data_IF_150384373818
#
_entry.id   IF_150384373818
#
_cell.length_a   1.000
_cell.length_b   1.000
_cell.length_c   1.000
_cell.angle_alpha   90.00
_cell.angle_beta   90.00
_cell.angle_gamma   90.00
#
_symmetry.space_group_name_H-M   'P 1'
#
loop_
_entity.id
_entity.type
_entity.pdbx_description
1 polymer ?
#
# COMPACT_ATOMS: atom_id res chain seq x y z
N UNK A 1 -21.78 13.98 76.36
CA UNK A 1 -21.07 13.66 75.43
C UNK A 1 -21.29 11.77 75.70
N UNK A 2 -21.44 10.98 75.34
CA UNK A 2 -21.70 9.87 75.54
C UNK A 2 -20.71 8.88 75.26
N UNK A 3 -19.83 8.16 75.85
CA UNK A 3 -18.74 7.44 75.20
C UNK A 3 -18.87 6.32 74.35
N UNK A 4 -20.26 5.83 74.00
CA UNK A 4 -20.67 5.06 72.64
C UNK A 4 -20.89 5.96 71.59
N UNK A 5 -21.67 7.56 71.52
CA UNK A 5 -21.29 8.34 70.74
C UNK A 5 -19.64 8.67 69.99
N UNK A 6 -19.15 8.75 70.71
CA UNK A 6 -17.85 8.77 70.40
C UNK A 6 -17.05 7.86 69.39
N UNK A 7 -17.41 6.55 70.00
CA UNK A 7 -17.15 4.97 69.45
C UNK A 7 -17.80 4.87 68.18
N UNK A 8 -18.57 5.44 68.29
CA UNK A 8 -19.55 5.25 66.42
C UNK A 8 -18.95 6.29 65.92
N UNK A 9 -18.73 7.37 66.32
CA UNK A 9 -17.95 8.02 65.33
C UNK A 9 -16.92 8.01 64.94
N UNK A 10 -15.87 7.38 65.49
CA UNK A 10 -14.51 6.23 65.44
C UNK A 10 -14.87 5.37 64.53
N UNK A 11 -15.88 4.67 64.62
CA UNK A 11 -16.10 4.07 63.22
C UNK A 11 -16.70 4.26 62.17
N UNK A 12 -17.29 4.55 62.19
CA UNK A 12 -17.71 6.19 60.70
C UNK A 12 -16.36 6.73 59.93
N UNK A 13 -15.63 7.11 60.83
CA UNK A 13 -14.65 7.74 60.19
C UNK A 13 -13.52 6.65 59.69
N UNK A 14 -13.24 5.44 60.28
CA UNK A 14 -12.35 4.62 60.17
C UNK A 14 -13.27 4.26 58.29
N UNK A 15 -14.68 3.66 58.71
CA UNK A 15 -15.32 3.30 57.37
C UNK A 15 -15.11 4.22 56.49
N UNK A 16 -15.48 6.00 56.63
CA UNK A 16 -15.04 6.38 55.18
C UNK A 16 -13.81 6.74 54.37
N UNK A 17 -12.70 6.35 55.75
CA UNK A 17 -11.11 6.46 55.28
C UNK A 17 -10.98 5.33 54.41
N UNK A 18 -11.45 4.27 55.15
CA UNK A 18 -11.00 2.54 54.08
C UNK A 18 -12.11 2.96 52.68
N UNK A 19 -12.70 3.84 52.61
CA UNK A 19 -13.72 3.65 50.87
C UNK A 19 -13.10 4.83 50.47
N UNK A 20 -12.45 6.05 51.06
CA UNK A 20 -11.65 6.93 50.13
C UNK A 20 -10.41 6.17 49.65
N UNK A 21 -9.96 5.27 50.65
CA UNK A 21 -8.42 4.46 49.91
C UNK A 21 -8.97 3.52 48.88
N UNK A 22 -10.06 2.99 49.14
CA UNK A 22 -10.53 1.98 47.80
C UNK A 22 -11.05 2.92 46.85
N UNK A 23 -11.09 4.22 46.92
CA UNK A 23 -11.36 5.20 45.25
C UNK A 23 -10.31 5.10 45.03
N UNK A 24 -8.82 5.71 45.51
CA UNK A 24 -7.94 6.31 44.94
C UNK A 24 -7.06 4.65 44.53
N UNK A 25 -7.52 3.67 45.15
CA UNK A 25 -6.80 2.78 44.58
C UNK A 25 -7.44 2.28 42.78
N UNK A 26 -9.01 2.36 42.93
CA UNK A 26 -9.76 2.20 42.18
C UNK A 26 -9.11 3.35 41.02
N UNK A 27 -9.57 4.38 41.05
CA UNK A 27 -8.50 5.26 40.04
C UNK A 27 -7.11 4.93 39.53
N UNK A 28 -6.22 4.64 40.74
CA UNK A 28 -4.96 4.15 39.78
C UNK A 28 -4.94 3.04 38.62
N UNK A 29 -5.72 1.87 39.51
CA UNK A 29 -6.03 0.88 38.61
C UNK A 29 -7.00 1.18 37.18
N UNK A 30 -7.44 1.83 37.04
CA UNK A 30 -8.32 2.43 35.70
C UNK A 30 -7.09 3.07 35.22
N UNK A 31 -6.39 4.12 35.66
CA UNK A 31 -4.78 4.86 34.51
C UNK A 31 -4.43 4.09 34.47
N UNK A 32 -3.65 3.10 35.10
CA UNK A 32 -2.58 1.71 34.66
C UNK A 32 -3.52 1.32 33.43
N UNK A 33 -4.57 0.93 33.51
CA UNK A 33 -5.20 0.41 32.67
C UNK A 33 -5.55 1.31 30.99
N UNK A 34 -5.96 2.13 31.42
CA UNK A 34 -5.75 3.20 30.19
C UNK A 34 -4.82 3.32 29.45
N UNK A 35 -3.68 3.40 30.38
CA UNK A 35 -2.37 3.72 29.49
C UNK A 35 -2.01 2.06 28.79
N UNK A 36 -2.21 1.09 29.05
CA UNK A 36 -2.16 0.26 28.68
C UNK A 36 -2.69 0.24 27.46
N UNK A 37 -4.33 0.29 27.54
CA UNK A 37 -5.17 0.35 26.48
C UNK A 37 -4.48 0.85 25.47
N UNK A 38 -3.92 2.42 25.63
CA UNK A 38 -3.58 3.17 24.34
C UNK A 38 -2.40 2.65 23.86
N UNK A 39 -1.64 1.89 25.12
CA UNK A 39 -0.77 1.37 23.85
C UNK A 39 -0.82 0.29 23.00
N UNK A 40 -1.61 -0.70 23.42
CA UNK A 40 -2.27 -1.73 22.31
C UNK A 40 -2.76 -1.37 21.19
N UNK A 41 -3.41 -0.24 21.88
CA UNK A 41 -4.50 0.36 20.47
C UNK A 41 -3.68 1.23 19.46
N UNK A 42 -2.31 1.68 19.52
CA UNK A 42 -1.38 2.35 18.74
C UNK A 42 -0.51 1.02 18.15
N UNK A 43 -0.59 0.01 18.92
CA UNK A 43 -0.06 -1.29 17.60
C UNK A 43 -0.84 -2.08 17.22
N UNK A 44 -2.27 -1.70 17.61
CA UNK A 44 -3.17 -2.92 16.62
C UNK A 44 -3.29 -2.02 15.46
N UNK A 45 -3.39 -0.26 15.67
CA UNK A 45 -3.33 0.54 14.20
C UNK A 45 -2.44 0.39 13.53
N UNK A 46 -1.31 0.51 13.87
CA UNK A 46 0.25 0.39 12.91
C UNK A 46 0.19 -1.26 12.32
N UNK A 47 -0.24 -2.05 12.69
CA UNK A 47 -0.45 -3.70 12.52
C UNK A 47 -1.55 -3.60 11.67
N UNK A 48 -2.49 -2.74 11.29
CA UNK A 48 -3.86 -2.98 10.72
C UNK A 48 -3.28 -1.97 9.21
N UNK A 49 -2.43 -0.51 9.52
CA UNK A 49 -1.65 0.07 8.24
C UNK A 49 -0.95 -1.23 7.59
N UNK A 50 0.07 -1.55 7.89
CA UNK A 50 1.09 -2.49 7.40
C UNK A 50 0.06 -3.47 6.66
N UNK A 51 -0.86 -4.20 7.22
CA UNK A 51 -1.71 -4.93 6.78
C UNK A 51 -2.16 -4.33 5.22
N UNK A 52 -2.52 -3.20 5.26
CA UNK A 52 -3.68 -2.44 4.55
C UNK A 52 -2.64 -1.85 3.10
N UNK A 53 -1.03 -1.49 4.08
CA UNK A 53 0.15 -1.42 2.52
C UNK A 53 0.63 -2.75 2.37
N UNK A 54 0.31 -3.73 2.67
CA UNK A 54 0.29 -5.58 1.74
C UNK A 54 -0.57 -5.75 0.87
N UNK A 55 -1.87 -5.34 1.04
CA UNK A 55 -2.85 -5.62 0.57
C UNK A 55 -3.14 -4.67 -1.05
N UNK A 56 -2.57 -3.24 -0.51
CA UNK A 56 -2.30 -2.58 -1.42
C UNK A 56 -1.39 -2.99 -2.31
N UNK A 57 -0.05 -3.20 -1.79
CA UNK A 57 1.55 -3.36 -2.83
C UNK A 57 1.33 -4.79 -3.63
N UNK A 58 0.34 -5.61 -3.15
CA UNK A 58 0.32 -7.39 -3.75
C UNK A 58 -1.23 -6.63 -5.21
N UNK A 59 -2.41 -6.04 -4.68
CA UNK A 59 -3.04 -5.89 -5.44
C UNK A 59 -2.90 -5.21 -7.04
N UNK A 60 -1.90 -4.05 -6.39
CA UNK A 60 -1.57 -3.51 -7.31
C UNK A 60 -0.52 -3.91 -8.20
N UNK A 61 0.49 -4.11 -7.72
CA UNK A 61 1.48 -5.27 -8.80
C UNK A 61 0.55 -6.71 -9.60
N UNK A 62 -0.03 -7.52 -9.18
CA UNK A 62 -1.04 -8.36 -9.80
C UNK A 62 -1.83 -7.62 -11.25
N UNK A 63 -2.55 -6.47 -10.21
CA UNK A 63 -3.15 -5.58 -11.28
C UNK A 63 -2.47 -5.27 -12.56
N UNK A 64 -1.26 -4.56 -12.56
CA UNK A 64 -0.38 -3.88 -13.47
C UNK A 64 0.57 -5.41 -14.35
N UNK A 65 0.33 -6.64 -13.68
CA UNK A 65 0.88 -7.80 -14.40
C UNK A 65 -0.46 -8.44 -15.03
N UNK A 66 -1.66 -8.50 -14.63
CA UNK A 66 -2.79 -8.97 -15.28
C UNK A 66 -3.50 -7.83 -15.88
N UNK A 67 -3.72 -6.88 -16.17
CA UNK A 67 -3.89 -5.90 -16.73
C UNK A 67 -3.19 -5.07 -18.14
N UNK A 68 -4.01 -4.80 -19.47
CA UNK A 68 -3.01 -4.25 -20.10
C UNK A 68 -3.42 -2.77 -20.01
N UNK A 69 -4.23 -2.58 -18.85
CA UNK A 69 -4.29 -0.57 -18.73
C UNK A 69 -5.44 0.14 -19.08
N UNK A 70 -6.33 0.83 -19.18
CA UNK A 70 -7.25 1.52 -19.45
C UNK A 70 -6.82 3.07 -19.59
N UNK A 71 -7.37 3.96 -20.94
CA UNK A 71 -7.72 3.34 -22.14
C UNK A 71 -7.23 2.14 -23.16
N UNK A 72 -7.80 1.32 -23.80
CA UNK A 72 -6.85 0.62 -24.49
C UNK A 72 -5.64 1.42 -25.39
N UNK A 73 -4.86 0.68 -25.66
CA UNK A 73 -3.37 1.68 -26.24
C UNK A 73 -3.01 2.90 -25.42
N UNK A 74 -3.50 3.37 -24.08
CA UNK A 74 -3.27 4.13 -23.70
C UNK A 74 -1.73 4.81 -24.12
N UNK A 75 -1.13 3.21 -24.32
CA UNK A 75 0.93 4.17 -24.00
C UNK A 75 1.23 5.00 -25.34
N UNK A 76 -0.07 4.46 -26.29
CA UNK A 76 0.08 5.44 -27.73
C UNK A 76 -0.69 6.80 -27.72
N UNK A 77 -0.73 7.17 -26.60
CA UNK A 77 -1.26 8.40 -26.67
C UNK A 77 0.10 9.56 -26.57
N UNK A 78 -0.14 10.43 -27.51
CA UNK A 78 0.77 11.33 -28.23
C UNK A 78 1.45 12.32 -26.90
N UNK A 79 -0.12 12.89 -25.93
CA UNK A 79 0.06 13.66 -25.04
C UNK A 79 1.10 13.24 -23.62
N UNK A 80 1.50 11.75 -23.63
CA UNK A 80 2.04 11.07 -22.55
C UNK A 80 3.45 11.86 -23.00
N UNK A 81 3.84 11.75 -24.36
CA UNK A 81 5.04 12.65 -24.85
C UNK A 81 5.53 13.83 -24.58
N UNK A 82 4.29 14.83 -23.76
CA UNK A 82 5.02 16.11 -23.97
C UNK A 82 4.67 16.18 -22.38
N UNK A 83 4.65 14.89 -21.45
CA UNK A 83 4.39 14.76 -19.68
C UNK A 83 2.78 15.18 -19.41
N UNK A 84 2.10 15.44 -20.30
CA UNK A 84 0.37 15.52 -20.16
C UNK A 84 -0.41 14.53 -19.99
N UNK A 85 -0.67 13.78 -18.69
CA UNK A 85 -1.59 12.71 -18.51
C UNK A 85 -2.73 12.79 -18.22
N UNK A 86 -3.50 12.38 -18.44
CA UNK A 86 -5.33 12.40 -18.56
C UNK A 86 -5.37 11.76 -17.57
N UNK A 87 -6.33 12.21 -16.32
CA UNK A 87 -6.72 11.61 -14.67
C UNK A 87 -7.31 10.35 -15.06
N UNK A 88 -7.55 9.99 -16.15
CA UNK A 88 -8.53 8.57 -16.66
C UNK A 88 -7.45 7.39 -17.16
N UNK A 89 -6.03 7.82 -17.09
CA UNK A 89 -5.49 6.73 -17.79
C UNK A 89 -5.03 6.10 -16.06
N UNK A 90 -5.56 4.26 -16.37
CA UNK A 90 -4.84 3.42 -15.23
C UNK A 90 -4.13 2.50 -16.10
N UNK A 91 -2.75 2.77 -15.36
CA UNK A 91 -1.81 1.83 -16.49
C UNK A 91 -1.31 0.72 -16.22
N UNK A 92 -1.12 -0.24 -16.91
CA UNK A 92 -1.04 -1.53 -16.99
C UNK A 92 0.22 -2.27 -17.53
N UNK A 93 0.50 -3.21 -17.53
CA UNK A 93 1.98 -3.86 -17.99
C UNK A 93 1.62 -5.17 -19.21
N UNK A 94 0.36 -5.64 -18.48
CA UNK A 94 0.04 -6.82 -19.23
C UNK A 94 -0.25 -6.57 -20.97
N UNK A 95 0.12 -7.88 -21.86
CA UNK A 95 0.29 -7.61 -23.20
C UNK A 95 -0.82 -8.82 -23.76
N UNK A 96 -1.54 -8.16 -24.33
CA UNK A 96 -3.04 -8.27 -25.12
C UNK A 96 -2.05 -9.46 -26.15
N UNK A 97 -2.55 -10.73 -26.36
CA UNK A 97 -2.35 -11.25 -27.51
C UNK A 97 -3.47 -11.18 -28.62
N UNK A 98 -3.31 -10.83 -29.28
CA UNK A 98 -4.27 -11.09 -30.78
C UNK A 98 -4.16 -12.12 -31.21
N UNK A 99 -5.01 -13.05 -30.87
CA UNK A 99 -4.95 -14.42 -31.61
C UNK A 99 -4.36 -14.48 -32.88
N UNK A 100 -3.27 -14.86 -33.23
CA UNK A 100 -2.68 -15.21 -34.75
C UNK A 100 -3.46 -16.34 -34.81
N UNK A 101 -4.70 -16.72 -35.42
CA UNK A 101 -5.29 -18.12 -35.67
C UNK A 101 -4.64 -18.43 -37.28
N UNK A 102 -3.53 -18.52 -38.27
CA UNK A 102 -3.31 -18.45 -39.52
C UNK A 102 -3.66 -17.98 -40.38
N UNK A 103 -3.18 -16.20 -40.07
CA UNK A 103 -2.53 -15.46 -41.14
C UNK A 103 -4.25 -14.83 -41.71
N UNK A 104 -5.24 -14.74 -41.60
CA UNK A 104 -6.21 -14.72 -42.18
C UNK A 104 -7.01 -13.25 -40.75
N UNK A 105 -6.73 -11.95 -41.31
CA UNK A 105 -7.11 -10.81 -40.51
C UNK A 105 -8.42 -10.45 -40.32
N UNK A 106 -8.81 -11.39 -39.23
CA UNK A 106 -10.42 -11.08 -38.75
C UNK A 106 -10.81 -10.23 -38.28
N UNK A 107 -11.91 -9.71 -38.79
CA UNK A 107 -12.50 -7.86 -38.07
C UNK A 107 -13.02 -8.37 -37.16
N UNK A 108 -13.01 -6.79 -36.24
CA UNK A 108 -13.49 -6.83 -34.81
C UNK A 108 -14.97 -7.57 -33.91
N UNK A 109 -14.41 -8.64 -33.08
CA UNK A 109 -14.92 -9.05 -32.47
C UNK A 109 -14.73 -9.68 -31.13
N UNK A 110 -14.57 -8.41 -30.15
CA UNK A 110 -13.69 -9.09 -28.80
C UNK A 110 -14.75 -10.25 -27.87
N UNK A 111 -13.60 -11.05 -27.79
CA UNK A 111 -14.56 -12.23 -26.96
C UNK A 111 -12.91 -12.57 -26.82
N UNK A 112 -12.11 -12.90 -27.53
CA UNK A 112 -10.76 -14.00 -26.97
C UNK A 112 -9.20 -13.16 -26.95
N UNK A 113 -9.40 -11.86 -26.52
CA UNK A 113 -7.83 -11.91 -26.36
C UNK A 113 -7.32 -12.00 -25.14
N UNK A 114 -6.72 -13.54 -25.19
CA UNK A 114 -5.98 -13.69 -24.17
C UNK A 114 -4.67 -13.05 -23.73
N UNK A 115 -4.60 -12.69 -22.56
CA UNK A 115 -3.78 -11.25 -21.79
C UNK A 115 -2.61 -12.86 -21.61
N UNK A 116 -1.36 -12.21 -22.00
CA UNK A 116 -0.15 -13.28 -21.78
C UNK A 116 0.10 -12.93 -20.33
N UNK A 117 0.21 -14.13 -19.12
CA UNK A 117 -0.03 -13.81 -18.24
C UNK A 117 1.77 -14.13 -17.90
N UNK A 118 2.13 -13.28 -16.98
CA UNK A 118 3.10 -12.95 -15.83
C UNK A 118 4.47 -12.38 -17.72
N UNK A 119 3.88 -11.71 -18.57
CA UNK A 119 4.53 -11.33 -19.61
C UNK A 119 4.69 -9.65 -19.77
N UNK A 120 5.14 -8.68 -19.73
CA UNK A 120 5.09 -6.97 -19.52
C UNK A 120 5.51 -6.57 -20.81
N UNK A 121 4.48 -5.27 -21.21
CA UNK A 121 5.56 -4.92 -22.09
C UNK A 121 6.66 -3.60 -21.53
N UNK A 122 7.39 -4.20 -22.43
CA UNK A 122 8.52 -2.91 -21.99
C UNK A 122 8.57 -1.46 -22.74
N UNK A 123 8.07 -1.19 -23.59
CA UNK A 123 7.32 0.10 -24.31
C UNK A 123 6.23 0.77 -22.86
N UNK A 124 5.31 -0.09 -22.75
CA UNK A 124 4.53 0.24 -21.43
C UNK A 124 5.42 0.55 -20.08
N UNK A 125 6.21 -0.05 -20.11
CA UNK A 125 7.13 0.30 -18.67
C UNK A 125 8.05 1.84 -18.72
N UNK A 126 8.15 1.83 -20.11
CA UNK A 126 9.12 3.30 -20.14
C UNK A 126 8.10 4.31 -20.50
N UNK A 127 6.92 4.13 -20.39
CA UNK A 127 5.87 5.61 -20.87
C UNK A 127 5.45 5.48 -19.38
N UNK A 128 5.78 4.41 -18.30
CA UNK A 128 5.36 4.42 -17.15
C UNK A 128 6.28 4.50 -16.50
N UNK A 129 7.43 4.95 -16.77
CA UNK A 129 8.75 5.45 -15.98
C UNK A 129 8.88 6.74 -16.48
N UNK A 130 9.06 7.20 -17.59
CA UNK A 130 8.67 8.79 -18.05
C UNK A 130 7.57 9.26 -17.33
N UNK A 131 6.41 9.22 -16.71
CA UNK A 131 5.55 9.89 -16.41
C UNK A 131 5.20 9.10 -14.99
N UNK A 132 5.66 8.51 -14.16
CA UNK A 132 5.76 7.84 -12.95
C UNK A 132 4.71 8.41 -12.32
N UNK A 133 4.78 10.19 -11.26
CA UNK A 133 4.16 10.86 -10.85
C UNK A 133 2.49 10.96 -10.78
N UNK A 134 2.55 10.89 -12.35
CA UNK A 134 1.09 11.26 -12.85
C UNK A 134 0.25 9.70 -13.13
N UNK A 135 0.82 8.69 -13.75
CA UNK A 135 0.49 7.36 -14.02
C UNK A 135 0.16 6.50 -12.51
N UNK A 136 1.16 6.47 -11.73
CA UNK A 136 1.19 5.38 -10.77
C UNK A 136 0.91 6.57 -9.32
N UNK A 137 1.43 7.49 -9.22
CA UNK A 137 1.01 8.41 -7.60
C UNK A 137 -0.07 8.73 -7.81
N UNK A 138 -0.60 9.87 -8.82
CA UNK A 138 -1.65 10.32 -8.79
C UNK A 138 -2.51 9.42 -9.49
N UNK A 139 -2.87 8.36 -10.75
CA UNK A 139 -4.19 7.52 -11.26
C UNK A 139 -4.05 6.53 -10.33
N UNK A 140 -2.66 5.78 -10.14
CA UNK A 140 -3.59 4.10 -9.28
C UNK A 140 -3.21 4.31 -7.78
N UNK A 141 -2.55 5.44 -7.05
CA UNK A 141 -2.93 5.68 -5.85
C UNK A 141 -3.04 6.66 -5.11
N UNK A 142 -3.69 7.76 -6.39
CA UNK A 142 -4.29 8.92 -5.78
C UNK A 142 -3.34 9.56 -4.83
N UNK A 143 -1.91 9.88 -4.90
CA UNK A 143 -1.47 10.24 -4.16
C UNK A 143 -1.19 9.70 -2.25
N UNK A 144 -1.85 8.95 -2.09
CA UNK A 144 -1.76 8.14 -1.03
C UNK A 144 -1.04 7.02 -0.53
N UNK A 145 -0.07 6.94 -1.63
CA UNK A 145 0.96 5.95 -1.08
C UNK A 145 2.04 5.88 -2.10
N UNK A 146 3.53 6.48 -1.53
CA UNK A 146 4.44 6.72 -2.38
C UNK A 146 5.15 5.04 -2.86
N UNK A 147 5.27 5.20 -4.05
CA UNK A 147 5.84 3.44 -4.02
C UNK A 147 6.78 3.69 -5.42
N UNK A 148 7.57 2.50 -5.47
CA UNK A 148 9.15 2.56 -6.00
C UNK A 148 8.50 1.27 -6.81
N UNK A 149 9.31 0.74 -8.44
CA UNK A 149 8.95 -0.59 -9.27
C UNK A 149 10.56 -0.46 -9.57
N UNK A 150 11.12 -1.59 -9.61
CA UNK A 150 12.63 -1.96 -10.17
C UNK A 150 12.41 -3.41 -11.09
N UNK A 151 12.89 -3.36 -12.08
CA UNK A 151 13.03 -4.34 -12.38
C UNK A 151 14.94 -5.34 -12.54
N UNK A 152 15.20 -6.44 -12.00
CA UNK A 152 16.09 -7.13 -11.80
C UNK A 152 16.57 -8.13 -13.26
N UNK A 153 17.08 -8.04 -14.20
CA UNK A 153 17.52 -8.79 -15.02
C UNK A 153 18.25 -10.25 -14.47
N UNK A 154 17.91 -11.15 -14.82
CA UNK A 154 18.21 -12.14 -14.42
C UNK A 154 19.77 -12.75 -14.48
N UNK A 155 20.26 -11.80 -15.67
CA UNK A 155 21.61 -11.57 -16.36
C UNK A 155 22.33 -10.54 -14.92
N UNK A 156 23.05 -10.36 -13.78
CA UNK A 156 23.56 -9.69 -13.37
C UNK A 156 24.82 -8.71 -14.03
N UNK A 157 24.97 -8.96 -15.18
CA UNK A 157 25.53 -8.13 -16.15
C UNK A 157 24.79 -6.94 -16.56
N UNK A 158 23.42 -6.70 -16.74
CA UNK A 158 22.77 -5.59 -17.50
C UNK A 158 22.22 -5.40 -16.06
N UNK A 159 21.83 -3.71 -16.33
CA UNK A 159 21.73 -2.78 -15.12
C UNK A 159 20.05 -3.09 -14.62
N UNK A 160 19.57 -2.92 -13.78
CA UNK A 160 18.16 -2.98 -13.56
C UNK A 160 17.58 -1.74 -13.63
N UNK A 161 16.19 -1.91 -14.05
CA UNK A 161 15.34 -0.24 -14.44
C UNK A 161 14.62 -0.15 -13.34
N UNK A 162 15.19 0.67 -12.54
CA UNK A 162 14.50 1.57 -11.79
C UNK A 162 13.82 3.03 -12.18
N UNK A 163 12.58 2.78 -11.19
CA UNK A 163 11.31 3.83 -11.49
C UNK A 163 10.43 3.83 -10.30
N UNK A 164 10.50 5.79 -10.03
CA UNK A 164 9.45 6.13 -9.07
C UNK A 164 10.15 6.66 -8.11
N UNK A 165 9.93 6.55 -6.93
CA UNK A 165 10.66 7.03 -5.80
C UNK A 165 11.88 6.39 -5.18
N UNK A 166 12.58 7.31 -4.85
CA UNK A 166 14.38 7.58 -4.40
C UNK A 166 14.72 5.95 -4.22
N UNK A 167 15.15 5.16 -5.16
CA UNK A 167 15.86 3.77 -5.75
C UNK A 167 17.64 4.33 -4.95
N UNK A 168 17.59 4.79 -3.26
CA UNK A 168 18.71 5.00 -3.09
C UNK A 168 19.28 6.35 -2.01
N UNK A 169 18.50 7.39 -1.97
CA UNK A 169 18.55 8.08 -0.70
C UNK A 169 17.31 7.50 0.20
N UNK A 170 18.15 6.80 1.17
CA UNK A 170 17.61 6.74 2.47
C UNK A 170 17.68 7.92 3.05
N UNK A 171 16.17 8.75 2.63
CA UNK A 171 15.89 10.04 3.41
C UNK A 171 15.97 9.17 4.68
N UNK A 172 16.91 9.66 5.63
CA UNK A 172 17.41 9.34 6.75
C UNK A 172 15.84 9.16 8.29
N UNK A 173 14.82 9.98 7.86
CA UNK A 173 13.44 9.86 8.40
C UNK A 173 12.72 8.42 7.88
N UNK A 174 12.70 7.71 6.94
CA UNK A 174 11.79 6.53 6.20
C UNK A 174 12.02 5.67 7.56
N UNK A 175 11.25 5.10 8.25
CA UNK A 175 11.27 4.00 9.19
C UNK A 175 11.22 2.84 8.49
N UNK A 176 12.24 1.52 8.57
CA UNK A 176 12.25 0.78 7.40
C UNK A 176 10.88 -0.56 8.17
N UNK A 177 10.31 -0.19 9.14
CA UNK A 177 8.82 -0.92 9.20
C UNK A 177 7.58 -0.60 7.95
N UNK A 178 7.90 0.64 7.60
CA UNK A 178 6.80 1.18 6.83
C UNK A 178 6.57 0.59 4.99
N UNK A 179 7.96 -0.14 4.83
CA UNK A 179 8.47 -0.57 3.75
C UNK A 179 7.81 -1.72 3.38
N UNK A 180 6.67 -1.91 2.44
CA UNK A 180 6.20 -3.00 1.93
C UNK A 180 6.92 -3.21 0.32
N UNK A 181 7.62 -4.94 0.43
CA UNK A 181 8.11 -5.17 -0.37
C UNK A 181 7.66 -6.08 -1.53
N UNK A 182 6.87 -5.98 -2.64
CA UNK A 182 6.50 -7.32 -3.63
C UNK A 182 7.15 -7.67 -4.82
N UNK A 183 7.39 -8.98 -4.97
CA UNK A 183 8.60 -9.28 -5.46
C UNK A 183 7.79 -10.63 -6.54
N UNK A 184 7.71 -10.30 -7.73
CA UNK A 184 7.72 -10.96 -9.26
C UNK A 184 8.48 -11.53 -10.33
N UNK A 185 8.51 -12.66 -10.50
CA UNK A 185 9.25 -12.86 -11.57
C UNK A 185 8.53 -12.49 -12.89
N UNK A 186 9.00 -12.28 -13.80
CA UNK A 186 7.83 -11.66 -15.33
C UNK A 186 9.08 -12.49 -16.64
N UNK A 187 8.52 -12.17 -17.36
CA UNK A 187 9.10 -12.13 -19.08
C UNK A 187 8.99 -10.82 -19.48
N UNK A 188 9.98 -10.32 -20.14
CA UNK A 188 9.65 -8.72 -20.70
C UNK A 188 9.71 -8.80 -21.61
N UNK A 189 8.50 -8.62 -22.68
CA UNK A 189 8.99 -8.62 -24.28
C UNK A 189 8.85 -7.22 -24.83
N UNK A 190 11.34 -7.19 -24.98
CA UNK A 190 11.04 -6.24 -25.84
C UNK A 190 11.10 -5.46 -26.95
N UNK A 191 10.21 -5.96 -27.62
CA UNK A 191 9.90 -5.80 -28.94
C UNK A 191 7.94 -5.57 -28.81
N UNK A 192 7.42 -5.14 -27.82
CA UNK A 192 5.90 -4.76 -28.05
C UNK A 192 5.99 -3.78 -27.76
#
# INVERSE_FOLDING_TARGET
>A
MKINDLIKDQHGLLYSSELMFSIILLIFIIGIVANLSDDLNERVLSEEELSSLETIAIESTDYLLSNPGNPENWEEDDDLGDGIVSKNIIPGLAIKNKNVDNGEFFDESASDEMIMSNTISYNKLIKIKNNYDSLVDRNLFNDSVHSSMAIYPLNSKLRPIEIGYDFGNEDDNVNDNDIVTVNRTVKCDFYS
#
